data_IF_433564023933
#
_entry.id   IF_433564023933
#
_cell.length_a   1.000
_cell.length_b   1.000
_cell.length_c   1.000
_cell.angle_alpha   90.00
_cell.angle_beta   90.00
_cell.angle_gamma   90.00
#
_symmetry.space_group_name_H-M   'P 1'
#
loop_
_entity.id
_entity.type
_entity.pdbx_description
1 polymer ?
#
# COMPACT_ATOMS: atom_id res chain seq x y z
N UNK A 1 48.57 -5.95 -42.26
CA UNK A 1 47.75 -4.77 -41.53
C UNK A 1 45.99 -5.18 -41.44
N UNK A 2 45.42 -6.24 -42.17
CA UNK A 2 44.22 -6.68 -41.29
C UNK A 2 43.52 -7.22 -40.14
N UNK A 3 45.22 -7.98 -39.90
CA UNK A 3 44.84 -8.80 -38.20
C UNK A 3 44.60 -7.76 -37.39
N UNK A 4 45.16 -6.72 -37.47
CA UNK A 4 45.41 -5.39 -36.12
C UNK A 4 43.90 -4.83 -36.13
N UNK A 5 43.11 -4.74 -37.54
CA UNK A 5 41.71 -3.93 -37.65
C UNK A 5 40.33 -5.09 -37.06
N UNK A 6 41.13 -6.24 -37.43
CA UNK A 6 39.80 -7.63 -36.71
C UNK A 6 40.27 -7.52 -34.91
N UNK A 7 41.45 -7.17 -34.58
CA UNK A 7 41.30 -7.18 -33.16
C UNK A 7 40.66 -5.77 -32.01
N UNK A 8 41.09 -4.96 -32.80
CA UNK A 8 40.29 -3.37 -32.32
C UNK A 8 38.91 -3.45 -32.51
N UNK A 9 38.24 -4.08 -34.07
CA UNK A 9 37.19 -4.79 -33.83
C UNK A 9 36.09 -5.53 -32.66
N UNK A 10 36.99 -6.69 -32.24
CA UNK A 10 36.05 -7.34 -31.45
C UNK A 10 36.43 -6.41 -30.18
N UNK A 11 37.41 -5.72 -29.71
CA UNK A 11 37.68 -5.23 -28.29
C UNK A 11 36.64 -3.96 -28.28
N UNK A 12 35.73 -3.48 -29.67
CA UNK A 12 35.15 -2.22 -29.53
C UNK A 12 33.76 -3.24 -29.02
N UNK A 13 33.34 -4.02 -29.43
CA UNK A 13 32.04 -5.03 -29.50
C UNK A 13 32.14 -5.29 -28.56
N UNK A 14 33.11 -5.77 -27.24
CA UNK A 14 32.79 -6.49 -25.95
C UNK A 14 33.02 -5.13 -25.26
N UNK A 15 33.57 -4.09 -25.12
CA UNK A 15 32.86 -2.90 -24.64
C UNK A 15 31.55 -2.09 -24.69
N UNK A 16 31.32 -2.04 -26.01
CA UNK A 16 29.75 -1.86 -26.35
C UNK A 16 29.24 -2.84 -25.34
N UNK A 17 29.09 -4.23 -25.08
CA UNK A 17 28.59 -4.59 -25.02
C UNK A 17 28.41 -4.75 -23.38
N UNK A 18 29.59 -4.53 -22.56
CA UNK A 18 29.71 -4.33 -20.94
C UNK A 18 28.60 -2.94 -20.68
N UNK A 19 29.02 -1.82 -21.78
CA UNK A 19 28.05 -0.52 -21.01
C UNK A 19 26.56 -0.96 -21.43
N UNK A 20 26.10 -1.62 -22.51
CA UNK A 20 24.99 -2.11 -22.68
C UNK A 20 24.43 -2.58 -21.36
N UNK A 21 25.25 -4.03 -20.81
CA UNK A 21 24.92 -5.13 -20.07
C UNK A 21 24.25 -4.15 -18.79
N UNK A 22 25.34 -3.27 -18.20
CA UNK A 22 25.30 -2.49 -17.46
C UNK A 22 24.16 -0.84 -17.00
N UNK A 23 23.78 -0.79 -18.02
CA UNK A 23 22.73 0.02 -17.92
C UNK A 23 21.03 -0.52 -17.74
N UNK A 24 21.03 -1.63 -17.81
CA UNK A 24 19.89 -2.36 -17.51
C UNK A 24 19.68 -2.84 -15.86
N UNK A 25 20.51 -2.69 -14.81
CA UNK A 25 20.16 -2.57 -13.99
C UNK A 25 19.22 -1.50 -13.24
N UNK A 26 18.44 -1.03 -14.42
CA UNK A 26 17.92 0.45 -13.64
C UNK A 26 16.12 0.35 -13.63
N UNK A 27 15.37 -0.78 -13.37
CA UNK A 27 13.93 -0.71 -13.32
C UNK A 27 13.88 -1.99 -12.79
N UNK A 28 13.98 -2.68 -11.58
CA UNK A 28 13.26 -3.54 -10.48
C UNK A 28 12.16 -2.65 -9.78
N UNK A 29 11.31 -2.27 -10.50
CA UNK A 29 10.26 -1.41 -9.84
C UNK A 29 9.68 -2.34 -8.23
N UNK A 30 10.14 -1.74 -7.68
CA UNK A 30 9.70 -2.13 -5.97
C UNK A 30 8.19 -2.31 -6.31
N UNK A 31 7.67 -3.50 -6.51
CA UNK A 31 5.98 -3.15 -6.53
C UNK A 31 5.89 -3.56 -4.84
N UNK A 32 5.78 -2.52 -3.94
CA UNK A 32 5.62 -2.25 -2.81
C UNK A 32 4.62 -3.20 -2.61
N UNK A 33 4.84 -3.92 -1.37
CA UNK A 33 3.74 -4.96 -0.67
C UNK A 33 2.64 -3.83 -0.68
N UNK A 34 1.10 -4.06 -1.42
CA UNK A 34 0.05 -3.56 -1.03
C UNK A 34 0.11 -4.17 0.22
N UNK A 35 -0.04 -3.35 1.56
CA UNK A 35 -0.47 -3.64 3.02
C UNK A 35 -1.55 -4.41 3.08
N UNK A 36 -2.04 -5.51 3.41
CA UNK A 36 -3.50 -5.95 3.56
C UNK A 36 -4.14 -5.09 4.30
N UNK A 37 -5.67 -4.52 3.50
CA UNK A 37 -5.68 -3.72 4.44
C UNK A 37 -6.34 -4.54 5.38
N UNK A 38 -6.90 -3.71 6.91
CA UNK A 38 -7.97 -3.85 8.09
C UNK A 38 -8.88 -4.67 7.92
N UNK A 39 -9.04 -5.91 8.31
CA UNK A 39 -10.39 -6.45 8.42
C UNK A 39 -11.54 -5.96 9.36
N UNK A 40 -12.79 -6.10 9.66
CA UNK A 40 -13.16 -5.63 10.34
C UNK A 40 -14.16 -6.82 10.63
N UNK A 41 -14.38 -7.24 11.99
CA UNK A 41 -15.20 -8.39 11.80
C UNK A 41 -16.71 -7.14 13.11
N UNK A 42 -17.72 -7.76 13.04
CA UNK A 42 -19.04 -7.55 14.04
C UNK A 42 -18.98 -7.81 15.53
N UNK A 43 -19.16 -6.46 16.44
CA UNK A 43 -19.08 -6.94 17.77
C UNK A 43 -20.29 -6.92 17.90
N UNK A 44 -21.44 -8.22 18.12
CA UNK A 44 -22.37 -8.71 18.36
C UNK A 44 -23.10 -7.90 19.68
N UNK A 45 -22.00 -7.30 20.82
CA UNK A 45 -22.38 -6.97 21.86
C UNK A 45 -22.74 -5.71 22.50
N UNK A 46 -21.59 -4.64 21.07
CA UNK A 46 -21.95 -3.55 20.81
C UNK A 46 -23.44 -3.00 20.05
N UNK A 47 -24.28 -1.80 20.40
CA UNK A 47 -23.91 -1.11 22.14
C UNK A 47 -23.94 -1.73 23.28
N UNK A 48 -23.40 -1.57 24.48
CA UNK A 48 -23.55 -1.73 26.06
C UNK A 48 -25.59 -0.90 25.47
N UNK A 49 -25.55 -1.75 26.82
CA UNK A 49 -27.60 -1.50 26.92
C UNK A 49 -27.47 -0.16 28.16
N UNK A 50 -27.96 0.85 27.37
CA UNK A 50 -28.05 2.09 27.58
C UNK A 50 -28.34 2.11 29.15
N UNK A 51 -27.58 3.07 29.34
CA UNK A 51 -28.09 3.78 30.67
C UNK A 51 -29.71 4.38 30.91
N UNK A 52 -29.93 3.80 32.24
CA UNK A 52 -31.66 4.42 32.54
C UNK A 52 -32.68 3.43 31.43
N UNK A 53 -31.95 2.49 30.81
CA UNK A 53 -33.13 1.70 30.15
C UNK A 53 -33.34 2.26 28.49
N UNK A 54 -32.71 3.16 27.90
CA UNK A 54 -32.73 4.23 27.11
C UNK A 54 -32.72 3.40 26.05
N UNK A 55 -33.94 3.87 25.47
CA UNK A 55 -34.58 3.32 23.92
C UNK A 55 -33.69 4.18 22.74
N UNK A 56 -32.77 3.10 21.74
CA UNK A 56 -32.60 3.81 20.82
C UNK A 56 -33.38 4.38 19.27
N UNK A 57 -33.55 5.68 19.08
CA UNK A 57 -34.18 5.78 17.59
C UNK A 57 -33.70 5.58 16.45
N UNK A 58 -34.24 5.97 15.64
CA UNK A 58 -33.60 6.02 14.46
C UNK A 58 -32.04 6.49 14.80
N UNK A 59 -31.35 6.02 14.04
CA UNK A 59 -29.50 6.28 14.06
C UNK A 59 -29.36 7.78 13.13
N UNK A 60 -29.09 8.80 12.95
CA UNK A 60 -28.70 9.31 11.44
C UNK A 60 -27.40 9.66 11.85
N UNK A 61 -26.03 9.36 12.69
CA UNK A 61 -25.24 9.81 12.87
C UNK A 61 -24.27 9.03 14.01
N UNK A 62 -23.42 8.93 13.77
CA UNK A 62 -22.18 8.16 14.93
C UNK A 62 -20.41 9.43 14.48
N UNK A 63 -20.34 8.85 15.90
CA UNK A 63 -19.35 9.84 15.58
C UNK A 63 -18.18 9.27 16.66
N UNK A 64 -16.70 9.52 16.29
CA UNK A 64 -15.66 8.84 17.78
C UNK A 64 -15.31 9.85 17.95
N UNK A 65 -14.52 10.46 19.05
CA UNK A 65 -14.14 11.79 19.93
C UNK A 65 -12.31 11.31 19.98
N UNK A 66 -11.53 12.01 20.25
CA UNK A 66 -10.47 11.80 21.13
C UNK A 66 -9.76 10.89 22.08
N UNK A 67 -11.06 10.54 22.49
CA UNK A 67 -10.98 9.99 23.94
C UNK A 67 -11.68 8.95 23.95
N UNK A 68 -12.04 8.31 23.03
CA UNK A 68 -12.44 6.95 22.16
C UNK A 68 -13.87 7.11 22.90
N UNK A 69 -14.88 7.90 23.11
CA UNK A 69 -16.21 8.28 23.28
C UNK A 69 -17.08 8.47 22.05
N UNK A 70 -17.93 7.20 22.40
CA UNK A 70 -19.04 7.08 20.82
C UNK A 70 -19.98 8.06 21.15
N UNK A 71 -20.27 8.95 20.38
CA UNK A 71 -21.51 9.50 20.23
C UNK A 71 -22.44 9.63 18.79
N UNK A 72 -23.87 9.18 19.50
CA UNK A 72 -24.63 9.00 18.19
C UNK A 72 -25.49 9.76 18.17
N UNK A 73 -26.02 10.15 17.55
CA UNK A 73 -27.19 11.37 17.05
C UNK A 73 -28.41 10.45 16.32
N UNK A 74 -29.45 10.65 17.19
CA UNK A 74 -30.92 9.52 17.14
C UNK A 74 -31.73 10.71 17.03
N UNK A 75 -32.85 10.27 16.19
CA UNK A 75 -34.48 10.52 16.03
C UNK A 75 -35.53 9.58 16.39
N UNK A 76 -36.34 9.98 17.35
CA UNK A 76 -37.69 9.20 17.54
C UNK A 76 -38.80 9.12 16.01
#
# INVERSE_FOLDING_TARGET
>A
MMRRLTVLSLGVVVAAGLVWGGIQSGVVGAQGMIPNAPMFEVDPFWPQPLPNNWLLGSTIGVSVDSDDHVWIVHRG
#
